data_IF_066416142072
#
_entry.id   IF_066416142072
#
_cell.length_a   1.000
_cell.length_b   1.000
_cell.length_c   1.000
_cell.angle_alpha   90.00
_cell.angle_beta   90.00
_cell.angle_gamma   90.00
#
_symmetry.space_group_name_H-M   'P 1'
#
loop_
_entity.id
_entity.type
_entity.pdbx_description
1 polymer ?
#
# COMPACT_ATOMS: atom_id res chain seq x y z
N UNK A 1 -21.68 13.39 14.55
CA UNK A 1 -19.94 13.76 14.00
C UNK A 1 -19.19 13.11 12.78
N UNK A 2 -18.08 13.54 12.75
CA UNK A 2 -17.18 12.91 11.10
C UNK A 2 -17.58 11.54 10.97
N UNK A 3 -17.71 11.23 9.89
CA UNK A 3 -17.08 9.53 9.95
C UNK A 3 -15.95 9.19 9.89
N UNK A 4 -15.77 8.33 10.97
CA UNK A 4 -14.55 8.14 11.00
C UNK A 4 -13.71 6.53 10.32
N UNK A 5 -14.67 6.07 10.04
CA UNK A 5 -14.35 5.09 9.87
C UNK A 5 -14.33 4.36 8.19
N UNK A 6 -14.97 5.92 7.29
CA UNK A 6 -14.96 5.81 5.65
C UNK A 6 -14.40 7.04 5.15
N UNK A 7 -14.14 6.30 4.18
CA UNK A 7 -13.25 7.12 2.81
C UNK A 7 -14.20 7.16 1.83
N UNK A 8 -13.63 8.35 0.76
CA UNK A 8 -14.22 8.55 -0.56
C UNK A 8 -13.28 7.78 -1.57
N UNK A 9 -13.08 6.77 -2.05
CA UNK A 9 -12.01 6.58 -2.87
C UNK A 9 -12.29 7.27 -4.71
N UNK A 10 -11.94 7.65 -4.90
CA UNK A 10 -11.82 8.54 -6.27
C UNK A 10 -11.01 7.98 -7.37
N UNK A 11 -11.35 7.37 -8.44
CA UNK A 11 -10.40 7.17 -9.70
C UNK A 11 -10.69 7.47 -11.01
N UNK A 12 -9.84 7.94 -11.50
CA UNK A 12 -10.09 7.95 -12.86
C UNK A 12 -9.38 7.52 -13.98
N UNK A 13 -9.59 6.59 -15.14
CA UNK A 13 -9.47 6.29 -16.12
C UNK A 13 -9.64 6.47 -16.99
N UNK A 14 -8.68 5.67 -18.48
CA UNK A 14 -9.48 5.73 -19.47
C UNK A 14 -10.50 4.71 -20.04
N UNK A 15 -11.14 4.94 -20.97
CA UNK A 15 -12.14 3.59 -21.60
C UNK A 15 -11.98 2.65 -21.43
N UNK A 16 -9.92 2.05 -21.67
CA UNK A 16 -9.25 1.08 -21.65
C UNK A 16 -8.79 0.63 -20.32
N UNK A 17 -9.39 1.07 -19.18
CA UNK A 17 -9.04 0.74 -17.84
C UNK A 17 -7.44 1.35 -17.18
N UNK A 18 -6.87 2.28 -18.63
CA UNK A 18 -5.52 2.89 -17.97
C UNK A 18 -5.60 3.68 -16.84
N UNK A 19 -5.37 3.91 -15.96
CA UNK A 19 -5.38 4.65 -14.80
C UNK A 19 -4.37 5.98 -15.06
N UNK A 20 -5.52 6.79 -14.84
CA UNK A 20 -5.02 8.35 -14.96
C UNK A 20 -4.90 8.86 -13.57
N UNK A 21 -5.54 9.00 -12.72
CA UNK A 21 -5.61 9.51 -11.20
C UNK A 21 -6.26 9.03 -10.20
N UNK A 22 -5.96 8.95 -9.07
CA UNK A 22 -6.35 7.90 -7.98
C UNK A 22 -6.80 9.23 -6.75
N UNK A 23 -7.46 9.44 -5.99
CA UNK A 23 -7.55 10.17 -4.83
C UNK A 23 -8.20 9.20 -3.74
N UNK A 24 -7.66 9.57 -2.40
CA UNK A 24 -8.54 9.48 -1.28
C UNK A 24 -8.76 10.74 -0.84
N UNK A 25 -9.89 10.58 -0.25
CA UNK A 25 -10.54 11.61 0.68
C UNK A 25 -10.85 11.29 1.93
N UNK A 26 -10.05 12.19 2.67
CA UNK A 26 -10.45 11.06 4.74
C UNK A 26 -11.80 12.32 4.61
N UNK A 27 -13.30 11.62 5.55
CA UNK A 27 -14.14 12.40 5.88
C UNK A 27 -13.71 13.13 7.47
N UNK A 28 -12.44 12.24 8.06
CA UNK A 28 -11.90 12.67 9.25
C UNK A 28 -10.66 13.13 9.48
N UNK A 29 -10.11 14.19 10.16
CA UNK A 29 -8.70 14.45 10.40
C UNK A 29 -8.34 13.02 10.69
N UNK A 30 -7.08 12.98 10.78
CA UNK A 30 -5.98 12.25 11.01
C UNK A 30 -6.39 11.65 12.58
N UNK A 31 -6.10 12.24 13.08
CA UNK A 31 -5.92 11.74 14.64
C UNK A 31 -7.34 11.40 15.06
N UNK A 32 -8.72 11.33 14.14
CA UNK A 32 -9.52 11.07 14.73
C UNK A 32 -10.16 9.53 14.00
N UNK A 33 -9.33 9.35 12.95
CA UNK A 33 -9.71 8.17 11.86
C UNK A 33 -8.90 6.76 12.92
N UNK A 34 -9.82 6.07 12.80
CA UNK A 34 -10.06 4.60 13.70
C UNK A 34 -9.30 3.51 12.83
N UNK A 35 -7.89 3.99 12.56
CA UNK A 35 -6.78 2.99 11.87
C UNK A 35 -6.61 2.08 13.30
N UNK A 36 -6.48 0.50 12.51
CA UNK A 36 -6.41 -0.44 13.19
C UNK A 36 -5.26 -1.31 12.80
N UNK A 37 -4.21 -2.22 13.03
CA UNK A 37 -3.61 -2.84 12.58
C UNK A 37 -4.14 -3.69 11.76
N UNK A 38 -3.49 -4.27 10.41
CA UNK A 38 -3.87 -4.59 9.43
C UNK A 38 -2.71 -5.50 8.95
N UNK A 39 -3.29 -6.66 8.98
CA UNK A 39 -2.37 -8.16 8.20
C UNK A 39 -2.83 -8.24 7.20
N UNK A 40 -1.19 -7.69 5.94
CA UNK A 40 -1.43 -7.99 4.54
C UNK A 40 -0.29 -9.04 3.95
N UNK A 41 -1.03 -9.77 3.58
CA UNK A 41 -0.16 -10.90 2.75
C UNK A 41 0.02 -10.55 0.94
N UNK A 42 0.97 -10.29 0.87
CA UNK A 42 2.04 -10.11 -0.43
C UNK A 42 1.95 -11.35 -1.03
N UNK A 43 1.56 -10.92 -2.40
CA UNK A 43 2.07 -12.08 -3.66
C UNK A 43 2.48 -11.84 -4.87
N UNK A 44 3.57 -12.32 -5.29
CA UNK A 44 4.34 -12.26 -6.09
C UNK A 44 4.07 -13.00 -7.61
N UNK A 45 3.76 -12.16 -8.16
CA UNK A 45 3.12 -12.63 -9.83
C UNK A 45 4.17 -11.95 -10.59
N UNK A 46 4.90 -13.19 -11.83
CA UNK A 46 5.51 -12.77 -12.97
C UNK A 46 4.56 -12.00 -13.87
N UNK A 47 4.72 -10.72 -14.64
CA UNK A 47 4.43 -9.89 -15.76
C UNK A 47 5.23 -9.41 -16.30
N UNK A 48 5.05 -9.81 -18.12
CA UNK A 48 6.27 -9.49 -19.09
C UNK A 48 7.48 -9.41 -18.30
N UNK A 49 7.65 -10.70 -18.07
CA UNK A 49 8.72 -10.94 -17.58
C UNK A 49 9.40 -10.56 -16.34
N UNK A 50 8.80 -9.99 -15.52
CA UNK A 50 9.42 -9.03 -14.69
C UNK A 50 8.40 -9.09 -13.16
N UNK A 51 8.97 -9.23 -11.84
CA UNK A 51 8.37 -9.75 -10.90
C UNK A 51 7.56 -8.44 -10.24
N UNK A 52 6.29 -8.89 -10.00
CA UNK A 52 5.48 -7.93 -9.64
C UNK A 52 5.12 -8.49 -8.06
N UNK A 53 4.79 -7.30 -7.15
CA UNK A 53 4.04 -7.66 -5.56
C UNK A 53 2.67 -6.86 -5.99
N UNK A 54 1.75 -8.12 -5.53
CA UNK A 54 0.13 -7.47 -5.34
C UNK A 54 -0.08 -7.41 -3.83
N UNK A 55 -0.63 -6.38 -3.18
CA UNK A 55 -0.87 -5.92 -2.10
C UNK A 55 -2.40 -5.21 -1.90
N UNK A 56 -2.72 -6.34 -0.94
CA UNK A 56 -4.13 -6.33 -0.28
C UNK A 56 -5.05 -6.23 0.62
N UNK A 57 -5.81 -5.63 1.12
CA UNK A 57 -6.00 -5.41 2.86
C UNK A 57 -7.46 -5.53 2.98
N UNK A 58 -7.77 -5.86 4.15
CA UNK A 58 -8.97 -5.90 3.84
C UNK A 58 -9.80 -4.82 5.16
N UNK A 59 -9.31 -3.80 5.74
CA UNK A 59 -8.67 -2.45 6.25
C UNK A 59 -7.91 -1.92 5.72
N UNK A 60 -8.07 -0.28 6.09
CA UNK A 60 -7.84 1.00 5.38
C UNK A 60 -5.45 0.68 5.99
N UNK A 61 -4.88 0.42 5.23
CA UNK A 61 -3.83 0.29 5.57
C UNK A 61 -3.31 1.70 5.20
N UNK A 62 -3.15 2.65 6.42
CA UNK A 62 -2.55 4.01 6.03
C UNK A 62 -1.56 4.24 6.03
N UNK A 63 -0.68 5.35 5.28
CA UNK A 63 0.35 5.47 4.82
C UNK A 63 1.75 3.67 4.77
N UNK A 64 1.23 3.37 4.36
CA UNK A 64 1.41 2.06 3.63
C UNK A 64 3.02 2.34 3.50
N UNK A 65 4.48 1.85 4.29
CA UNK A 65 5.51 1.99 4.02
C UNK A 65 5.93 0.18 3.77
N UNK A 66 6.74 -0.30 2.42
CA UNK A 66 7.14 -1.50 1.98
C UNK A 66 9.22 -0.90 1.97
N UNK A 67 9.42 -2.03 2.65
CA UNK A 67 11.06 -2.28 2.84
C UNK A 67 11.51 -3.55 2.43
N UNK A 68 12.66 -3.40 1.85
CA UNK A 68 13.31 -4.87 2.02
C UNK A 68 14.96 -4.17 2.96
N UNK A 69 14.96 -4.90 4.21
CA UNK A 69 16.01 -4.00 5.28
C UNK A 69 17.56 -4.46 4.37
N UNK A 70 18.24 -4.12 4.38
CA UNK A 70 19.84 -4.18 4.04
C UNK A 70 20.07 -4.49 2.57
N UNK A 71 18.81 -3.78 1.78
CA UNK A 71 18.97 -4.10 0.30
C UNK A 71 19.25 -3.27 -0.41
N UNK A 72 20.06 -2.94 -0.97
CA UNK A 72 19.75 -1.26 -1.78
C UNK A 72 18.62 -1.23 -3.18
N UNK A 73 17.68 -0.39 -3.16
CA UNK A 73 16.85 -0.61 -4.10
C UNK A 73 15.43 0.65 -4.01
N UNK A 74 14.36 0.43 -4.63
CA UNK A 74 13.80 1.67 -4.56
C UNK A 74 12.29 0.50 -4.68
N UNK A 75 11.31 1.04 -4.18
CA UNK A 75 10.06 0.16 -5.19
C UNK A 75 9.22 1.67 -5.77
N UNK A 76 8.49 0.96 -6.89
CA UNK A 76 7.83 2.03 -7.69
C UNK A 76 7.02 2.89 -7.34
N UNK A 77 6.31 2.63 -6.46
CA UNK A 77 5.19 2.99 -5.12
C UNK A 77 5.54 2.80 -4.13
N UNK A 78 5.46 3.47 -3.12
CA UNK A 78 6.13 3.85 -1.47
C UNK A 78 5.20 4.66 -1.12
N UNK A 79 5.03 4.41 0.36
CA UNK A 79 3.97 5.49 1.65
C UNK A 79 2.93 5.84 0.73
N UNK A 80 2.01 5.02 0.06
CA UNK A 80 0.44 5.40 -0.12
C UNK A 80 -0.24 4.36 1.12
N UNK A 81 -1.97 4.58 0.40
CA UNK A 81 -3.03 3.67 1.34
C UNK A 81 -3.68 2.86 0.13
N UNK A 82 -3.49 1.70 0.84
CA UNK A 82 -4.37 0.35 0.58
C UNK A 82 -5.86 0.72 1.30
N UNK A 83 -6.80 1.09 0.03
CA UNK A 83 -8.10 1.33 0.75
C UNK A 83 -8.56 -0.33 0.41
N UNK A 84 -9.24 -0.73 1.28
CA UNK A 84 -10.38 -1.87 1.10
C UNK A 84 -10.97 -2.60 -0.05
N UNK A 85 -10.22 -3.92 -0.32
CA UNK A 85 -11.09 -4.53 -1.46
C UNK A 85 -10.43 -3.57 -2.72
N UNK A 86 -9.27 -2.54 -2.67
CA UNK A 86 -8.50 -2.27 -3.96
C UNK A 86 -7.58 -2.47 -3.74
N UNK A 87 -6.85 -4.03 -4.83
CA UNK A 87 -5.37 -4.36 -4.93
C UNK A 87 -4.79 -3.06 -5.74
N UNK A 88 -3.48 -3.21 -5.32
CA UNK A 88 -2.30 -2.60 -5.56
C UNK A 88 -0.99 -3.44 -6.14
N UNK A 89 -0.47 -3.18 -7.05
CA UNK A 89 0.40 -3.46 -7.61
C UNK A 89 1.87 -2.90 -7.42
N UNK A 90 3.01 -2.89 -7.08
CA UNK A 90 3.90 -2.51 -7.02
C UNK A 90 5.20 -3.55 -7.57
N UNK A 91 6.20 -2.70 -8.05
CA UNK A 91 8.02 -3.29 -8.61
C UNK A 91 8.88 -3.20 -7.19
N UNK A 92 9.86 -3.64 -6.90
CA UNK A 92 11.19 -3.64 -6.37
C UNK A 92 11.71 -3.49 -7.78
N UNK A 93 12.60 -2.56 -7.68
CA UNK A 93 13.91 -1.85 -8.40
C UNK A 93 15.04 -2.20 -7.80
N UNK A 94 15.41 -3.14 -7.72
CA UNK A 94 17.17 -3.50 -6.94
C UNK A 94 18.05 -1.99 -7.37
N UNK A 95 18.72 -1.73 -6.99
CA UNK A 95 20.05 -0.92 -7.36
C UNK A 95 20.91 -2.04 -8.09
N UNK A 96 21.84 -1.39 -9.05
CA UNK A 96 22.11 -2.05 -9.60
C UNK A 96 23.18 -3.14 -8.87
N UNK A 97 23.64 -4.22 -9.79
CA UNK A 97 24.55 -4.98 -9.28
C UNK A 97 23.64 -6.07 -7.67
N UNK A 98 22.43 -5.30 -7.42
CA UNK A 98 21.52 -6.21 -6.31
C UNK A 98 20.86 -6.93 -6.79
N UNK A 99 20.80 -8.05 -6.10
CA UNK A 99 19.79 -9.28 -6.54
C UNK A 99 18.27 -9.11 -5.95
N UNK A 100 17.38 -9.45 -6.74
CA UNK A 100 16.17 -9.23 -6.06
C UNK A 100 15.59 -10.38 -4.68
N UNK A 101 15.65 -9.51 -3.80
CA UNK A 101 15.75 -10.37 -2.04
C UNK A 101 14.40 -11.42 -2.17
N UNK A 102 14.19 -12.09 -1.49
CA UNK A 102 12.99 -13.23 -1.21
C UNK A 102 11.86 -12.23 -0.17
N UNK A 103 10.93 -12.70 -0.87
CA UNK A 103 9.50 -12.23 -0.56
C UNK A 103 9.15 -12.32 1.62
N UNK A 104 9.97 -13.37 2.01
CA UNK A 104 9.91 -13.07 2.81
C UNK A 104 10.73 -12.37 3.74
N UNK A 105 11.50 -11.61 3.31
CA UNK A 105 12.56 -10.62 3.62
C UNK A 105 11.36 -8.60 3.81
N UNK A 106 10.15 -8.88 2.82
CA UNK A 106 9.85 -7.90 3.09
C UNK A 106 8.91 -7.18 3.96
N UNK A 107 9.54 -6.12 4.54
CA UNK A 107 8.94 -5.67 5.84
C UNK A 107 7.69 -4.82 5.18
N UNK A 108 6.53 -4.34 5.74
CA UNK A 108 5.33 -4.03 6.04
C UNK A 108 4.69 -3.16 6.59
N UNK A 109 4.89 -1.88 6.82
CA UNK A 109 4.18 -0.99 8.23
C UNK A 109 3.60 0.01 7.59
N UNK A 110 2.67 0.43 8.37
CA UNK A 110 1.65 0.48 8.38
C UNK A 110 1.19 2.49 9.48
N UNK A 111 0.43 3.46 9.42
CA UNK A 111 0.32 4.23 10.64
C UNK A 111 -0.68 3.70 11.38
N UNK A 112 -1.26 2.60 11.10
CA UNK A 112 -1.95 1.72 11.97
C UNK A 112 -1.35 0.76 12.99
N UNK A 113 -0.30 0.46 12.84
CA UNK A 113 0.93 -0.26 13.86
C UNK A 113 1.56 0.65 14.65
N UNK A 114 1.20 1.70 14.62
CA UNK A 114 2.36 2.75 15.30
C UNK A 114 1.51 3.40 16.31
N UNK A 115 0.00 3.94 15.16
CA UNK A 115 -1.00 4.77 16.40
C UNK A 115 -1.61 4.17 17.46
N UNK A 116 -1.94 4.36 18.48
CA UNK A 116 -2.86 3.96 19.67
C UNK A 116 -4.07 4.02 19.08
N UNK A 117 -4.93 2.96 19.24
CA UNK A 117 -6.16 2.68 19.47
C UNK A 117 -7.13 4.10 19.76
N UNK A 118 -8.22 4.66 18.53
CA UNK A 118 -9.00 5.65 19.06
C UNK A 118 -9.77 5.23 20.35
N UNK A 119 -9.85 6.55 21.14
CA UNK A 119 -10.71 6.05 22.25
C UNK A 119 -12.25 6.36 22.39
#
# INVERSE_FOLDING_TARGET
EPPTRVLIAARLERMDETPISERVVYLAPLDQLELRPVTINPLIFERDGEPWIRLEADYLAKDLYLDFPGVAGRFSDNYFDLVPGIEKWVRFLPAEGAAMPPIEQLQIRTLGDVMPPAN
#
